data_IF_858276151581
#
_entry.id   IF_858276151581
#
_cell.length_a   1.000
_cell.length_b   1.000
_cell.length_c   1.000
_cell.angle_alpha   90.00
_cell.angle_beta   90.00
_cell.angle_gamma   90.00
#
_symmetry.space_group_name_H-M   'P 1'
#
loop_
_entity.id
_entity.type
_entity.pdbx_description
1 polymer ?
#
# COMPACT_ATOMS: atom_id res chain seq x y z
N UNK A 1 10.65 1.00 -11.11
CA UNK A 1 11.11 0.01 -12.11
C UNK A 1 10.38 1.05 -13.53
N UNK A 2 11.29 1.22 -14.45
CA UNK A 2 10.72 1.35 -16.06
C UNK A 2 9.32 0.11 -16.49
N UNK A 3 7.98 1.08 -16.33
CA UNK A 3 6.74 0.29 -16.17
C UNK A 3 6.15 0.37 -17.55
N UNK A 4 6.53 0.77 -18.51
CA UNK A 4 6.38 1.09 -19.86
C UNK A 4 6.77 0.01 -21.07
N UNK A 5 5.95 0.49 -22.13
CA UNK A 5 7.07 -0.38 -23.37
C UNK A 5 7.90 0.09 -23.74
N UNK A 6 7.46 1.46 -23.64
CA UNK A 6 8.56 2.89 -23.90
C UNK A 6 10.10 2.33 -22.77
N UNK A 7 9.66 2.00 -21.71
CA UNK A 7 10.76 2.15 -20.72
C UNK A 7 11.51 0.57 -20.48
N UNK A 8 10.80 -0.26 -21.21
CA UNK A 8 11.51 -1.42 -21.82
C UNK A 8 12.47 -1.85 -22.96
N UNK A 9 12.37 -0.71 -23.83
CA UNK A 9 12.55 -0.24 -24.95
C UNK A 9 13.85 0.41 -24.31
N UNK A 10 14.47 1.36 -23.69
CA UNK A 10 15.26 1.95 -22.75
C UNK A 10 16.26 1.31 -22.54
N UNK A 11 15.14 0.12 -21.27
CA UNK A 11 16.28 -0.93 -20.59
C UNK A 11 17.37 -1.29 -21.69
N UNK A 12 16.34 -1.68 -23.12
CA UNK A 12 17.57 -2.69 -23.81
C UNK A 12 18.73 -2.13 -24.56
N UNK A 13 18.65 -0.72 -24.23
CA UNK A 13 19.81 -0.33 -24.68
C UNK A 13 21.09 -0.06 -23.28
N UNK A 14 20.72 -0.28 -22.10
CA UNK A 14 21.70 -0.38 -21.15
C UNK A 14 21.45 -1.63 -20.37
N UNK A 15 21.19 -3.05 -20.77
CA UNK A 15 20.62 -3.84 -20.47
C UNK A 15 21.43 -4.88 -21.07
N UNK A 16 22.01 -6.46 -20.34
CA UNK A 16 22.55 -7.42 -21.26
C UNK A 16 21.56 -7.69 -21.95
N UNK A 17 21.48 -8.68 -23.56
CA UNK A 17 20.62 -9.19 -23.88
C UNK A 17 19.67 -10.61 -23.16
N UNK A 18 20.25 -11.10 -22.46
CA UNK A 18 19.66 -12.07 -21.73
C UNK A 18 18.80 -11.62 -20.64
N UNK A 19 18.74 -10.56 -19.90
CA UNK A 19 18.16 -9.71 -18.85
C UNK A 19 16.48 -9.17 -20.06
N UNK A 20 16.94 -8.91 -20.92
CA UNK A 20 16.13 -8.37 -21.69
C UNK A 20 14.75 -9.26 -22.65
N UNK A 21 15.36 -10.75 -22.54
CA UNK A 21 14.51 -11.58 -22.97
C UNK A 21 13.55 -12.13 -21.95
N UNK A 22 14.58 -12.26 -20.84
CA UNK A 22 13.85 -12.52 -19.26
C UNK A 22 12.66 -11.96 -19.12
N UNK A 23 13.11 -10.60 -18.99
CA UNK A 23 11.44 -9.95 -19.02
C UNK A 23 10.96 -9.60 -19.80
N UNK A 24 10.66 -10.21 -21.13
CA UNK A 24 9.71 -10.36 -21.97
C UNK A 24 8.99 -11.52 -21.77
N UNK A 25 9.76 -12.51 -21.36
CA UNK A 25 9.35 -13.80 -21.02
C UNK A 25 8.58 -14.07 -19.89
N UNK A 26 8.50 -12.89 -19.08
CA UNK A 26 7.56 -12.90 -17.67
C UNK A 26 6.86 -11.47 -18.15
N UNK A 27 5.90 -10.55 -18.81
CA UNK A 27 5.50 -9.59 -18.28
C UNK A 27 4.41 -9.65 -17.41
N UNK A 28 3.86 -10.58 -16.58
CA UNK A 28 3.11 -11.06 -15.43
C UNK A 28 3.61 -10.54 -14.28
N UNK A 29 5.25 -11.04 -13.90
CA UNK A 29 6.06 -10.17 -13.06
C UNK A 29 5.93 -9.14 -12.79
N UNK A 30 6.04 -8.12 -13.74
CA UNK A 30 6.29 -6.84 -14.36
C UNK A 30 5.24 -6.03 -14.45
N UNK A 31 3.88 -5.94 -14.01
CA UNK A 31 3.13 -5.03 -14.25
C UNK A 31 3.24 -3.68 -14.01
N UNK A 32 2.44 -3.03 -15.07
CA UNK A 32 2.22 -1.19 -15.24
C UNK A 32 1.49 -0.62 -13.54
N UNK A 33 0.78 -1.65 -13.03
CA UNK A 33 0.68 -1.51 -11.86
C UNK A 33 0.30 -2.20 -11.10
N UNK A 34 -0.43 -2.44 -9.83
CA UNK A 34 -0.64 -3.60 -8.47
C UNK A 34 -1.81 -4.35 -9.14
N UNK A 35 -1.74 -5.85 -9.29
CA UNK A 35 -3.29 -6.60 -9.50
C UNK A 35 -4.04 -6.40 -8.67
N UNK A 36 -5.22 -6.41 -9.11
CA UNK A 36 -6.23 -6.48 -8.02
C UNK A 36 -6.88 -7.98 -7.34
N UNK A 37 -6.91 -7.26 -5.99
CA UNK A 37 -7.36 -8.14 -4.89
C UNK A 37 -5.97 -8.55 -4.11
N UNK A 38 -5.90 -9.46 -3.27
CA UNK A 38 -5.45 -10.06 -2.28
C UNK A 38 -4.80 -11.15 -2.43
N UNK A 39 -2.99 -11.00 -2.65
CA UNK A 39 -2.43 -12.54 -2.61
C UNK A 39 -2.76 -13.49 -2.26
N UNK A 40 -2.53 -14.60 -2.79
CA UNK A 40 -3.33 -15.92 -2.68
C UNK A 40 -3.04 -16.54 -1.21
N UNK A 41 -3.64 -17.01 -0.73
CA UNK A 41 -3.17 -17.61 0.90
C UNK A 41 -2.14 -18.23 0.68
N UNK A 42 -1.49 -18.43 1.41
CA UNK A 42 -0.09 -18.90 1.91
C UNK A 42 0.15 -19.59 3.36
N UNK A 43 0.87 -20.83 3.48
CA UNK A 43 1.04 -21.16 4.92
C UNK A 43 1.86 -19.89 6.15
N UNK A 44 2.52 -19.31 5.46
CA UNK A 44 3.12 -17.90 6.03
C UNK A 44 2.29 -16.38 5.50
N UNK A 45 1.21 -16.32 5.92
CA UNK A 45 -0.05 -15.37 5.95
C UNK A 45 0.89 -14.27 7.27
N UNK A 46 0.90 -13.06 6.59
CA UNK A 46 0.73 -12.23 7.73
C UNK A 46 -0.21 -11.95 8.67
N UNK A 47 0.17 -12.06 10.06
CA UNK A 47 -0.51 -12.05 11.12
C UNK A 47 0.38 -11.41 12.08
N UNK A 48 -0.63 -10.82 12.96
CA UNK A 48 0.12 -9.50 13.54
C UNK A 48 -0.74 -10.11 15.35
N UNK A 49 0.50 -10.39 16.03
CA UNK A 49 -0.04 -10.75 17.36
C UNK A 49 0.01 -9.91 18.30
N UNK A 50 -0.83 -9.62 19.27
CA UNK A 50 -0.91 -8.70 20.28
C UNK A 50 -0.66 -9.30 21.83
N UNK A 51 0.03 -8.21 22.05
CA UNK A 51 0.55 -8.95 23.21
C UNK A 51 -0.06 -9.63 24.64
N UNK A 52 -0.20 -10.15 25.37
CA UNK A 52 -1.27 -10.44 26.21
C UNK A 52 -2.36 -9.17 27.34
N UNK A 53 -3.04 -8.62 27.31
CA UNK A 53 -3.91 -7.57 28.12
C UNK A 53 -3.54 -6.15 27.58
N UNK A 54 -3.06 -6.56 26.06
CA UNK A 54 -3.37 -4.87 25.24
C UNK A 54 -4.89 -4.68 25.06
N UNK A 55 -5.16 -3.09 25.29
CA UNK A 55 -6.31 -2.71 24.85
C UNK A 55 -6.20 -2.11 23.55
N UNK A 56 -7.60 -1.67 23.23
CA UNK A 56 -7.45 -0.78 21.81
C UNK A 56 -6.87 0.54 22.20
N UNK A 57 -6.33 0.70 21.09
CA UNK A 57 -6.01 2.43 20.70
C UNK A 57 -6.67 2.94 19.46
N UNK A 58 -7.76 4.18 20.27
CA UNK A 58 -8.45 4.87 19.39
C UNK A 58 -7.48 6.36 18.86
N UNK A 59 -6.70 6.39 17.47
CA UNK A 59 -6.33 8.28 17.75
C UNK A 59 -7.26 8.70 16.46
N UNK A 60 -7.54 9.95 16.94
CA UNK A 60 -8.05 10.80 15.66
C UNK A 60 -7.53 11.02 15.29
N UNK A 61 -7.80 11.13 13.73
CA UNK A 61 -7.61 11.74 12.54
C UNK A 61 -6.77 13.26 12.67
N UNK A 62 -5.35 13.73 12.06
CA UNK A 62 -4.61 15.27 12.20
C UNK A 62 -5.82 15.42 11.56
N UNK A 63 -5.82 17.20 11.40
CA UNK A 63 -6.86 18.44 10.40
C UNK A 63 -6.21 18.25 9.54
N UNK A 64 -6.30 17.67 8.15
CA UNK A 64 -5.98 17.64 6.87
C UNK A 64 -6.73 18.80 6.38
N UNK A 65 -5.53 19.62 5.32
CA UNK A 65 -5.96 20.58 4.20
C UNK A 65 -6.82 20.03 3.14
N UNK A 66 -7.54 21.05 2.65
CA UNK A 66 -8.20 20.43 1.58
C UNK A 66 -7.76 19.75 0.41
N UNK A 67 -6.18 20.56 -0.01
CA UNK A 67 -5.76 19.32 -0.91
C UNK A 67 -5.41 17.98 -0.37
N UNK A 68 -4.93 17.93 0.65
CA UNK A 68 -5.02 16.25 1.40
C UNK A 68 -5.91 15.36 1.23
N UNK A 69 -7.16 16.59 1.19
CA UNK A 69 -8.49 15.66 1.97
C UNK A 69 -9.12 14.83 0.23
N UNK A 70 -8.56 15.80 -0.41
CA UNK A 70 -8.58 15.46 -2.26
C UNK A 70 -8.33 14.05 -2.50
N UNK A 71 -6.67 14.22 -2.22
CA UNK A 71 -5.64 13.07 -2.45
C UNK A 71 -6.14 12.08 -1.81
N UNK A 72 -6.36 12.14 -0.43
CA UNK A 72 -7.14 10.92 0.65
C UNK A 72 -8.12 10.30 -0.07
N UNK A 73 -8.80 11.16 -0.41
CA UNK A 73 -10.23 10.34 -1.27
C UNK A 73 -10.17 9.65 -2.55
N UNK A 74 -9.31 10.29 -3.39
CA UNK A 74 -8.82 9.39 -4.65
C UNK A 74 -8.38 7.73 -4.18
N UNK A 75 -7.07 8.21 -3.42
CA UNK A 75 -6.32 6.73 -2.85
C UNK A 75 -7.05 5.74 -2.15
N UNK A 76 -8.24 6.30 -1.37
CA UNK A 76 -9.07 5.22 -0.84
C UNK A 76 -10.02 4.74 -1.99
N UNK A 77 -10.65 5.27 -2.78
CA UNK A 77 -11.00 4.93 -4.06
C UNK A 77 -10.05 4.09 -4.98
N UNK A 78 -9.23 4.12 -4.91
CA UNK A 78 -8.37 3.04 -5.59
C UNK A 78 -7.84 1.87 -4.95
N UNK A 79 -7.67 2.38 -3.61
CA UNK A 79 -7.86 1.22 -2.97
C UNK A 79 -8.76 0.33 -2.74
N UNK A 80 -9.86 0.47 -2.18
CA UNK A 80 -11.04 0.23 -2.59
C UNK A 80 -11.95 -0.46 -3.94
N UNK A 81 -11.38 0.14 -4.66
CA UNK A 81 -11.79 -0.81 -6.14
C UNK A 81 -10.63 -1.50 -6.73
N UNK A 82 -9.48 -1.70 -5.69
CA UNK A 82 -8.51 -2.40 -6.38
C UNK A 82 -8.66 -3.93 -5.39
N UNK A 83 -9.30 -3.54 -4.27
CA UNK A 83 -9.64 -4.40 -3.05
C UNK A 83 -8.79 -4.69 -2.15
N UNK A 84 -7.94 -4.03 -1.97
CA UNK A 84 -7.02 -3.80 -1.11
C UNK A 84 -7.23 -3.88 0.90
N UNK A 85 -8.37 -2.74 0.61
CA UNK A 85 -8.67 -2.73 1.94
C UNK A 85 -10.11 -2.53 1.95
N UNK A 86 -11.08 -2.60 2.85
CA UNK A 86 -12.25 -2.45 3.17
C UNK A 86 -12.83 -1.60 4.67
N UNK A 87 -13.99 -1.07 4.50
CA UNK A 87 -14.45 -0.84 5.82
C UNK A 87 -14.54 -1.87 6.94
N UNK A 88 -14.33 -0.93 8.07
CA UNK A 88 -14.34 -1.56 9.06
C UNK A 88 -14.71 -0.99 10.42
N UNK A 89 -15.21 -2.17 11.17
CA UNK A 89 -15.74 -1.26 12.64
C UNK A 89 -14.52 -1.93 13.47
N UNK A 90 -13.71 -1.73 13.45
CA UNK A 90 -12.29 -2.25 14.22
C UNK A 90 -12.56 -1.01 15.40
N UNK A 91 -12.44 -1.41 16.82
CA UNK A 91 -11.40 -1.33 18.37
C UNK A 91 -10.16 -0.17 18.06
N UNK A 92 -9.66 -0.70 16.86
CA UNK A 92 -8.28 0.59 16.88
C UNK A 92 -8.65 1.16 15.63
N UNK A 93 -7.42 2.53 15.46
CA UNK A 93 -7.87 3.33 14.36
C UNK A 93 -6.67 4.21 14.71
N UNK A 94 -5.50 4.74 13.74
CA UNK A 94 -4.31 5.63 13.51
C UNK A 94 -4.95 6.11 12.45
N UNK A 95 -4.18 7.17 12.39
CA UNK A 95 -3.79 8.81 11.86
C UNK A 95 -3.58 8.33 10.96
N UNK A 96 -3.83 8.86 9.42
CA UNK A 96 -3.29 9.23 8.43
C UNK A 96 -2.29 10.66 8.72
N UNK A 97 -1.17 10.19 8.17
CA UNK A 97 0.10 11.28 7.49
C UNK A 97 0.37 11.63 6.34
N UNK A 98 0.65 12.84 5.98
CA UNK A 98 1.03 13.46 4.23
C UNK A 98 2.21 13.33 4.20
N UNK A 99 3.37 12.55 3.51
CA UNK A 99 4.65 12.93 3.57
C UNK A 99 4.83 13.60 2.20
N UNK A 100 6.04 14.66 1.45
CA UNK A 100 5.92 15.12 -0.10
C UNK A 100 6.55 13.84 -0.50
N UNK A 101 6.77 13.95 -1.53
CA UNK A 101 7.47 12.80 -2.31
C UNK A 101 8.74 13.93 -2.70
N UNK A 102 10.17 13.22 -2.66
CA UNK A 102 11.09 13.96 -3.47
C UNK A 102 10.81 14.63 -4.72
N UNK A 103 10.18 14.49 -5.65
CA UNK A 103 9.46 14.92 -6.79
C UNK A 103 8.37 16.53 -6.21
N UNK A 104 7.97 16.68 -5.51
CA UNK A 104 7.28 17.72 -4.72
C UNK A 104 5.62 17.97 -5.54
N UNK A 105 5.46 17.28 -6.62
CA UNK A 105 4.16 17.02 -7.37
C UNK A 105 3.44 15.79 -6.38
N UNK A 106 3.66 15.18 -5.62
CA UNK A 106 3.07 14.16 -4.73
C UNK A 106 3.02 13.84 -3.27
N UNK A 107 1.93 13.61 -2.99
CA UNK A 107 1.66 13.57 -1.48
C UNK A 107 1.09 12.08 -1.58
N UNK A 108 2.22 11.28 -0.47
CA UNK A 108 1.89 9.75 -0.14
C UNK A 108 1.18 9.95 1.22
N UNK A 109 0.19 9.25 1.34
CA UNK A 109 -0.08 9.43 2.49
C UNK A 109 0.36 7.95 3.38
N UNK A 110 0.74 7.88 4.92
CA UNK A 110 1.18 6.98 5.66
C UNK A 110 0.35 7.00 6.67
N UNK A 111 0.31 5.55 7.10
CA UNK A 111 -0.38 5.24 8.72
C UNK A 111 1.04 5.22 9.99
N UNK A 112 1.01 6.49 10.68
CA UNK A 112 1.21 6.49 11.76
C UNK A 112 1.23 5.48 12.39
N UNK A 113 2.37 4.55 13.34
CA UNK A 113 2.68 3.59 13.77
C UNK A 113 3.06 4.20 14.93
N UNK A 114 3.19 4.92 15.69
CA UNK A 114 4.05 5.34 16.88
C UNK A 114 3.61 4.93 17.69
N UNK A 115 1.95 4.42 17.99
CA UNK A 115 1.77 3.82 19.26
C UNK A 115 0.82 2.77 19.05
N UNK A 116 1.05 2.09 17.58
CA UNK A 116 0.43 0.54 17.20
C UNK A 116 1.82 -0.51 17.44
N UNK A 117 2.60 -0.70 18.62
CA UNK A 117 3.30 -1.17 19.20
C UNK A 117 2.97 -2.37 19.99
N UNK A 118 1.60 -1.98 20.60
CA UNK A 118 0.85 -3.09 21.39
C UNK A 118 -0.68 -3.26 20.80
N UNK A 119 -0.68 -2.20 20.18
CA UNK A 119 -2.00 -1.71 19.02
C UNK A 119 -2.34 -2.03 17.91
N UNK A 120 -2.84 -2.61 17.62
CA UNK A 120 -2.75 -3.16 15.84
C UNK A 120 -4.20 -2.73 15.32
N UNK A 121 -4.58 -1.59 14.06
CA UNK A 121 -5.47 -1.09 13.54
C UNK A 121 -6.56 -2.30 13.33
N UNK A 122 -7.98 -1.93 12.77
CA UNK A 122 -8.41 -2.41 11.71
C UNK A 122 -9.39 -0.97 11.18
N UNK A 123 -8.50 0.02 9.87
CA UNK A 123 -8.92 0.65 8.99
C UNK A 123 -8.78 0.32 7.91
N UNK A 124 -7.63 -0.23 7.52
CA UNK A 124 -7.11 -0.22 6.16
C UNK A 124 -6.30 -1.33 5.72
N UNK A 125 -6.84 -2.78 6.00
CA UNK A 125 -5.97 -3.87 6.09
C UNK A 125 -6.59 -4.96 4.99
N UNK A 126 -5.37 -5.05 4.42
CA UNK A 126 -6.03 -6.38 3.88
C UNK A 126 -7.12 -7.73 4.20
N UNK A 127 -7.94 -8.18 3.43
CA UNK A 127 -8.53 -8.90 4.05
C UNK A 127 -7.81 -10.67 4.43
N UNK A 128 -6.76 -10.96 4.71
CA UNK A 128 -6.03 -12.08 4.99
C UNK A 128 -5.54 -12.36 6.28
N UNK A 129 -5.83 -11.32 7.65
CA UNK A 129 -5.57 -11.59 8.64
C UNK A 129 -6.62 -11.69 9.44
N UNK A 130 -6.61 -13.18 9.64
CA UNK A 130 -7.17 -14.13 10.59
C UNK A 130 -6.41 -14.82 12.16
#
# INVERSE_FOLDING_TARGET
>A
LPTTAEDIAKLCEAVPPDLVDLIRKYPEIFPDDLPAGLPPSRPEDHRIELEPGAQPTVQRQFRLSQLELEELQQHLDYLLTKGFIRPSTSPYAAPILFTPKKDASTILYCLSYDFFVPCQLATILPQSIR
#
